data_IF_128461939694
#
_entry.id   IF_128461939694
#
_cell.length_a   1.000
_cell.length_b   1.000
_cell.length_c   1.000
_cell.angle_alpha   90.00
_cell.angle_beta   90.00
_cell.angle_gamma   90.00
#
_symmetry.space_group_name_H-M   'P 1'
#
loop_
_entity.id
_entity.type
_entity.pdbx_description
1 polymer ?
#
# COMPACT_ATOMS: atom_id res chain seq x y z
N UNK A 1 18.28 35.15 10.56
CA UNK A 1 18.07 34.42 9.69
C UNK A 1 16.26 34.94 9.62
N UNK A 2 15.48 36.15 8.87
CA UNK A 2 14.34 36.53 8.90
C UNK A 2 13.63 35.50 7.20
N UNK A 3 13.63 34.05 7.53
CA UNK A 3 13.04 33.43 6.73
C UNK A 3 12.00 32.79 6.98
N UNK A 4 10.78 33.08 6.68
CA UNK A 4 10.21 31.54 6.92
C UNK A 4 9.30 31.39 8.21
N UNK A 5 9.07 32.84 8.72
CA UNK A 5 8.39 32.11 9.96
C UNK A 5 8.27 32.06 11.32
N UNK A 6 9.99 31.61 11.47
CA UNK A 6 10.32 31.57 12.68
C UNK A 6 11.86 33.12 13.29
N UNK A 7 11.48 33.13 14.36
CA UNK A 7 12.21 33.93 14.67
C UNK A 7 13.45 33.25 15.61
N UNK A 8 14.93 32.99 14.79
CA UNK A 8 16.47 32.55 15.67
C UNK A 8 16.99 33.52 16.77
N UNK A 9 16.95 32.95 18.00
CA UNK A 9 18.08 33.62 18.37
C UNK A 9 19.02 32.26 18.98
N UNK A 10 20.60 33.11 19.07
CA UNK A 10 21.59 31.86 18.99
C UNK A 10 22.48 32.20 20.16
N UNK A 11 23.40 31.25 20.67
CA UNK A 11 24.25 31.10 21.31
C UNK A 11 25.38 30.40 20.97
N UNK A 12 26.41 31.19 21.62
CA UNK A 12 27.62 30.63 20.89
C UNK A 12 28.37 29.65 22.22
N UNK A 13 27.83 30.08 23.36
CA UNK A 13 28.23 29.11 24.80
C UNK A 13 26.99 28.38 25.24
N UNK A 14 27.62 27.38 26.39
CA UNK A 14 26.31 26.30 26.51
C UNK A 14 25.86 27.35 27.98
N UNK A 15 26.49 28.13 28.58
CA UNK A 15 26.18 29.11 29.49
C UNK A 15 25.24 30.31 29.04
N UNK A 16 25.61 30.70 28.15
CA UNK A 16 24.93 32.18 27.50
C UNK A 16 23.54 31.12 26.62
N UNK A 17 23.39 29.83 26.33
CA UNK A 17 22.36 29.11 25.93
C UNK A 17 21.67 28.87 26.97
N UNK A 18 21.95 28.59 28.05
CA UNK A 18 21.06 28.29 29.50
C UNK A 18 21.04 29.40 29.85
N UNK A 19 21.34 30.31 29.67
CA UNK A 19 20.88 31.96 30.35
C UNK A 19 19.79 32.72 29.33
N UNK A 20 20.08 32.26 28.03
CA UNK A 20 19.39 33.16 27.16
C UNK A 20 17.67 32.22 27.43
N UNK A 21 17.71 30.39 27.42
CA UNK A 21 16.73 30.31 27.61
C UNK A 21 15.68 30.54 28.71
N UNK A 22 16.55 30.24 29.92
CA UNK A 22 15.62 31.23 30.98
C UNK A 22 14.58 32.18 31.16
N UNK A 23 15.64 33.54 30.47
CA UNK A 23 15.38 34.90 29.83
C UNK A 23 14.35 34.55 28.98
N UNK A 24 14.29 33.69 28.05
CA UNK A 24 13.12 33.83 26.88
C UNK A 24 12.77 33.01 26.56
N UNK A 25 12.60 32.13 27.17
CA UNK A 25 12.09 30.54 26.76
C UNK A 25 10.53 30.74 27.40
N UNK A 26 9.52 29.34 27.30
CA UNK A 26 9.86 28.59 26.25
C UNK A 26 9.69 28.91 24.78
N UNK A 27 10.57 28.03 24.44
CA UNK A 27 10.65 28.21 22.55
C UNK A 27 10.00 27.47 21.85
N UNK A 28 9.57 27.74 20.37
CA UNK A 28 8.88 26.72 19.90
C UNK A 28 9.42 25.41 19.42
N UNK A 29 10.84 25.45 19.52
CA UNK A 29 11.45 24.59 18.76
C UNK A 29 13.21 25.36 19.69
N UNK A 30 13.93 24.39 20.22
CA UNK A 30 15.42 24.34 20.59
C UNK A 30 16.47 23.56 19.60
N UNK A 31 17.02 24.42 19.28
CA UNK A 31 18.28 23.18 17.85
C UNK A 31 19.44 23.33 18.84
N UNK A 32 20.21 22.40 19.45
CA UNK A 32 21.02 21.85 20.22
C UNK A 32 21.97 21.46 19.00
N UNK A 33 23.23 22.05 18.95
CA UNK A 33 24.68 21.07 18.83
C UNK A 33 25.31 20.44 19.55
N UNK A 34 25.08 18.65 19.15
CA UNK A 34 25.17 17.63 19.82
C UNK A 34 26.99 17.43 20.22
N UNK A 35 27.50 17.94 18.81
CA UNK A 35 28.99 17.96 19.32
C UNK A 35 29.68 18.74 19.54
N UNK A 36 29.09 20.00 19.92
CA UNK A 36 30.08 20.70 20.60
C UNK A 36 30.31 20.40 22.06
N UNK A 37 31.49 20.41 22.42
CA UNK A 37 31.54 20.11 24.23
C UNK A 37 30.15 21.58 24.47
N UNK A 38 29.90 20.09 25.90
CA UNK A 38 29.01 20.31 26.69
C UNK A 38 27.46 20.74 25.75
N UNK A 39 27.14 20.60 24.73
CA UNK A 39 26.10 20.87 24.34
C UNK A 39 24.76 19.29 24.25
N UNK A 40 25.52 18.44 25.25
CA UNK A 40 24.79 17.45 25.45
C UNK A 40 23.56 17.89 27.08
N UNK A 41 24.77 18.51 27.44
CA UNK A 41 24.63 18.84 29.13
C UNK A 41 23.70 20.11 29.23
N UNK A 42 23.98 20.98 28.10
CA UNK A 42 23.23 21.89 27.72
C UNK A 42 21.60 21.55 27.84
N UNK A 43 21.13 20.27 26.70
CA UNK A 43 20.28 19.48 26.27
C UNK A 43 19.18 19.38 27.14
N UNK A 44 19.99 17.84 28.49
CA UNK A 44 19.40 17.82 29.45
C UNK A 44 18.90 18.75 30.11
N UNK A 45 19.89 20.17 30.69
CA UNK A 45 19.47 20.84 31.48
C UNK A 45 18.30 21.91 31.27
N UNK A 46 17.78 21.55 29.66
CA UNK A 46 16.80 22.72 29.15
C UNK A 46 15.74 21.43 29.53
N UNK A 47 15.52 20.57 29.43
CA UNK A 47 14.59 19.28 29.30
C UNK A 47 14.44 19.19 30.79
N UNK A 48 15.38 19.05 31.69
CA UNK A 48 15.27 19.47 33.39
C UNK A 48 14.16 20.69 33.87
N UNK A 49 15.02 21.93 32.94
CA UNK A 49 13.65 23.29 33.18
C UNK A 49 12.53 22.58 32.66
N UNK A 50 12.49 22.68 31.31
CA UNK A 50 10.56 21.98 31.04
C UNK A 50 11.29 20.96 29.97
N UNK A 51 9.90 19.76 30.56
CA UNK A 51 10.39 18.48 30.33
C UNK A 51 9.73 18.44 28.62
N UNK A 52 8.71 19.52 28.42
CA UNK A 52 7.91 19.72 27.25
C UNK A 52 8.62 20.38 26.46
N UNK A 53 9.69 20.80 26.19
CA UNK A 53 10.29 21.86 25.21
C UNK A 53 10.50 20.79 24.25
N UNK A 54 9.96 21.00 23.17
CA UNK A 54 10.49 20.58 21.66
C UNK A 54 11.94 20.79 21.50
N UNK A 55 12.86 19.69 21.05
CA UNK A 55 14.36 20.31 20.85
C UNK A 55 14.30 19.33 19.06
N UNK A 56 15.52 19.69 18.57
CA UNK A 56 16.36 18.99 17.53
C UNK A 56 17.93 19.04 17.97
N UNK A 57 18.22 17.77 18.19
CA UNK A 57 19.83 17.45 18.03
C UNK A 57 20.19 17.56 17.08
N UNK A 58 21.03 18.40 16.69
CA UNK A 58 22.27 18.72 15.56
C UNK A 58 23.51 17.31 15.71
N UNK A 59 23.71 16.57 15.15
CA UNK A 59 24.49 15.07 15.03
C UNK A 59 25.08 15.65 13.64
N UNK A 60 25.45 16.63 13.36
CA UNK A 60 26.40 16.60 11.71
C UNK A 60 27.67 15.86 11.23
N UNK A 61 28.30 15.55 12.71
CA UNK A 61 29.71 14.48 12.74
C UNK A 61 29.06 13.02 12.27
N UNK A 62 28.40 12.90 12.32
CA UNK A 62 27.82 11.15 12.52
C UNK A 62 26.87 11.21 11.07
N UNK A 63 26.93 9.40 10.80
CA UNK A 63 26.59 9.03 9.34
C UNK A 63 25.50 9.29 9.19
N UNK A 64 24.58 8.54 10.32
CA UNK A 64 23.12 7.88 10.26
C UNK A 64 23.10 7.87 12.23
N UNK A 65 21.67 7.94 12.15
CA UNK A 65 20.86 8.16 13.84
C UNK A 65 21.57 6.96 14.60
N UNK A 66 21.63 5.68 13.80
CA UNK A 66 22.04 4.85 14.80
C UNK A 66 23.58 5.10 15.51
N UNK A 67 23.99 5.77 14.63
CA UNK A 67 25.41 5.77 15.41
C UNK A 67 25.69 6.92 16.56
N UNK A 68 24.50 7.44 16.54
CA UNK A 68 24.03 8.97 17.46
C UNK A 68 23.67 8.23 19.15
N UNK A 69 24.32 7.86 20.10
CA UNK A 69 24.25 7.72 21.46
C UNK A 69 23.77 8.95 22.75
N UNK A 70 22.38 8.10 22.75
CA UNK A 70 21.56 9.69 23.20
C UNK A 70 21.28 9.12 24.53
N UNK A 71 21.16 9.85 25.20
CA UNK A 71 21.14 9.88 26.71
C UNK A 71 19.59 9.14 26.76
N UNK A 72 18.84 8.63 28.09
CA UNK A 72 17.40 8.54 28.28
C UNK A 72 16.52 9.71 28.34
N UNK A 73 16.95 11.00 28.45
CA UNK A 73 16.17 12.23 28.57
C UNK A 73 16.50 12.81 27.57
N UNK A 74 17.03 12.32 26.50
CA UNK A 74 17.13 12.91 24.83
C UNK A 74 16.58 11.74 24.43
N UNK A 75 15.59 10.76 24.97
CA UNK A 75 15.77 9.83 23.21
C UNK A 75 14.26 10.06 22.76
N UNK A 76 13.43 10.73 23.07
CA UNK A 76 12.17 11.42 22.38
C UNK A 76 12.77 13.05 21.32
N UNK A 77 13.92 13.19 21.58
CA UNK A 77 13.92 14.37 20.75
C UNK A 77 14.87 13.91 19.18
N UNK A 78 14.53 14.74 18.45
CA UNK A 78 14.30 14.67 16.70
C UNK A 78 16.04 14.41 16.87
N UNK A 79 16.39 13.81 15.64
CA UNK A 79 18.07 13.80 15.51
C UNK A 79 18.17 14.70 14.31
N UNK A 80 19.05 15.87 13.79
CA UNK A 80 19.41 16.28 12.25
C UNK A 80 21.05 15.70 12.00
N UNK A 81 21.35 14.93 10.92
CA UNK A 81 22.52 14.56 10.74
C UNK A 81 22.94 15.40 9.42
N UNK A 82 21.55 15.65 8.57
CA UNK A 82 22.08 16.39 7.12
C UNK A 82 21.43 17.86 7.38
N UNK A 83 21.97 18.62 7.00
CA UNK A 83 21.13 20.14 7.62
C UNK A 83 20.39 20.55 5.96
N UNK A 84 20.64 19.63 5.57
CA UNK A 84 19.22 19.83 3.76
C UNK A 84 18.20 19.25 4.52
N UNK A 85 17.98 18.70 5.39
CA UNK A 85 16.78 18.52 6.13
C UNK A 85 16.39 19.03 7.52
N UNK A 86 16.84 20.28 7.71
CA UNK A 86 16.66 21.11 8.66
C UNK A 86 15.23 21.85 8.54
N UNK A 87 14.58 22.34 7.13
CA UNK A 87 13.74 22.83 6.83
C UNK A 87 12.48 21.88 6.92
N UNK A 88 12.67 20.15 6.37
CA UNK A 88 11.91 19.73 6.61
C UNK A 88 11.03 19.24 7.92
N UNK A 89 12.29 18.94 8.87
CA UNK A 89 12.50 18.89 10.04
C UNK A 89 11.25 20.19 10.80
N UNK A 90 11.90 21.26 10.45
CA UNK A 90 11.04 22.80 10.97
C UNK A 90 9.37 22.65 10.14
N UNK A 91 9.20 22.32 9.27
CA UNK A 91 7.79 21.92 8.38
C UNK A 91 6.89 20.58 9.29
N UNK A 92 7.41 20.06 10.13
CA UNK A 92 6.87 19.13 10.69
C UNK A 92 6.50 18.99 12.00
N UNK A 93 7.93 19.83 12.61
CA UNK A 93 7.34 20.40 14.13
C UNK A 93 5.91 21.43 14.12
N UNK A 94 6.21 22.17 13.04
CA UNK A 94 4.93 23.05 13.14
C UNK A 94 3.98 22.19 12.25
N UNK A 95 3.45 21.61 11.71
CA UNK A 95 2.26 20.30 11.58
C UNK A 95 1.98 19.99 12.93
N UNK A 96 2.89 19.01 13.85
CA UNK A 96 2.69 18.55 14.81
C UNK A 96 2.36 19.52 16.06
N UNK A 97 2.66 20.85 15.84
CA UNK A 97 2.27 22.07 16.61
C UNK A 97 1.04 22.50 16.29
N UNK A 98 0.43 22.34 14.92
CA UNK A 98 -1.30 22.75 14.50
C UNK A 98 -2.17 21.51 14.87
N UNK A 99 -1.69 20.11 14.73
CA UNK A 99 -2.26 19.30 15.34
C UNK A 99 -2.67 19.12 16.29
N UNK A 100 -1.66 19.42 17.66
CA UNK A 100 -1.86 19.82 19.24
C UNK A 100 -3.01 21.00 18.98
N UNK A 101 -2.77 22.13 18.54
CA UNK A 101 -3.59 22.83 18.92
C UNK A 101 -4.79 23.20 18.24
N UNK A 102 -5.65 21.70 17.35
CA UNK A 102 -6.77 21.73 16.68
C UNK A 102 -8.01 21.61 18.27
N UNK A 103 -8.77 22.67 18.17
CA UNK A 103 -9.55 23.20 18.87
C UNK A 103 -10.77 21.86 18.60
N UNK A 104 -11.76 21.34 19.95
CA UNK A 104 -12.50 20.61 19.99
C UNK A 104 -13.84 21.23 18.68
N UNK A 105 -13.74 22.41 18.30
CA UNK A 105 -14.77 22.86 17.14
C UNK A 105 -14.07 22.55 15.96
N UNK A 106 -12.58 22.49 15.59
CA UNK A 106 -12.27 22.15 14.42
C UNK A 106 -12.39 20.78 14.09
N UNK A 107 -11.71 19.95 15.27
CA UNK A 107 -12.12 18.38 15.14
C UNK A 107 -13.66 18.01 14.36
N UNK A 108 -14.97 18.52 15.51
CA UNK A 108 -15.78 18.45 15.04
C UNK A 108 -16.42 18.86 13.22
N UNK A 109 -15.31 20.45 12.93
CA UNK A 109 -15.69 20.26 11.66
C UNK A 109 -15.10 19.70 11.11
N UNK A 110 -13.88 18.93 11.02
CA UNK A 110 -13.17 17.65 10.24
C UNK A 110 -13.43 16.76 10.24
N UNK A 111 -14.16 16.27 11.29
CA UNK A 111 -15.06 15.02 11.43
C UNK A 111 -16.45 14.93 10.63
N UNK A 112 -17.04 16.04 10.88
CA UNK A 112 -17.97 16.35 10.07
C UNK A 112 -17.93 16.52 8.45
N UNK A 113 -17.18 17.18 7.77
CA UNK A 113 -16.39 16.94 6.38
C UNK A 113 -16.15 15.64 6.00
N UNK A 114 -15.54 14.74 6.91
CA UNK A 114 -15.16 13.46 6.81
C UNK A 114 -15.84 12.22 6.30
N UNK A 115 -17.30 12.31 7.45
CA UNK A 115 -18.37 11.51 7.41
C UNK A 115 -19.42 11.77 6.20
N UNK A 116 -19.24 13.10 5.69
CA UNK A 116 -19.96 13.44 4.63
C UNK A 116 -19.33 13.17 3.55
N UNK A 117 -17.69 13.02 3.20
CA UNK A 117 -17.25 12.56 2.16
C UNK A 117 -17.67 11.16 1.91
N UNK A 118 -17.35 10.46 3.18
CA UNK A 118 -17.12 8.85 3.19
C UNK A 118 -18.52 8.70 2.85
N UNK A 119 -19.50 9.53 3.40
CA UNK A 119 -21.17 9.33 2.51
C UNK A 119 -21.08 9.39 0.85
N UNK A 120 -20.48 10.24 0.52
CA UNK A 120 -21.24 10.54 -0.78
C UNK A 120 -19.81 9.33 -1.72
N UNK A 121 -18.91 8.63 -1.20
CA UNK A 121 -18.47 7.72 -1.85
C UNK A 121 -18.81 6.56 -1.96
N UNK A 122 -20.42 6.19 -1.00
CA UNK A 122 -21.57 5.22 -0.91
C UNK A 122 -20.45 4.11 -1.10
N UNK A 123 -20.65 3.07 -1.84
CA UNK A 123 -19.84 2.13 -2.09
C UNK A 123 -18.62 1.78 -2.14
N UNK A 124 -18.11 3.18 -2.94
CA UNK A 124 -16.58 3.39 -2.93
C UNK A 124 -16.06 3.54 -1.65
N UNK A 125 -16.63 3.33 -1.06
CA UNK A 125 -15.91 3.62 0.58
C UNK A 125 -15.11 2.15 1.19
N UNK A 126 -15.98 1.32 0.76
CA UNK A 126 -15.54 -0.02 1.09
C UNK A 126 -15.10 -0.27 2.90
N UNK A 127 -16.47 -0.17 3.59
CA UNK A 127 -16.16 0.26 4.87
C UNK A 127 -15.15 1.27 5.94
N UNK A 128 -14.91 1.95 4.80
CA UNK A 128 -13.93 3.36 5.01
C UNK A 128 -14.86 4.54 6.18
N UNK A 129 -14.25 4.53 6.91
CA UNK A 129 -15.50 5.51 7.85
C UNK A 129 -14.54 6.55 8.12
N UNK A 130 -15.28 7.64 8.38
CA UNK A 130 -14.85 9.26 8.02
C UNK A 130 -13.22 9.32 9.12
N UNK A 131 -13.11 8.69 10.28
CA UNK A 131 -12.03 8.64 11.25
C UNK A 131 -11.27 8.24 10.10
N UNK A 132 -11.24 7.28 9.65
CA UNK A 132 -10.03 6.81 9.18
C UNK A 132 -9.67 7.83 7.66
N UNK A 133 -10.62 8.39 7.05
CA UNK A 133 -10.57 9.27 5.84
C UNK A 133 -9.58 10.48 6.44
N UNK A 134 -10.22 10.95 7.83
CA UNK A 134 -9.34 12.09 8.20
C UNK A 134 -8.01 11.56 8.81
N UNK A 135 -7.59 10.51 9.46
CA UNK A 135 -6.14 10.00 9.97
C UNK A 135 -5.46 9.52 8.62
N UNK A 136 -6.14 9.00 7.47
CA UNK A 136 -5.65 8.89 6.05
C UNK A 136 -4.73 10.63 5.80
N UNK A 137 -5.86 11.50 6.62
CA UNK A 137 -5.80 12.89 5.53
C UNK A 137 -4.00 13.86 6.07
N UNK A 138 -4.09 13.06 7.26
CA UNK A 138 -3.09 13.43 8.41
C UNK A 138 -2.01 13.02 7.81
N UNK A 139 -1.58 11.51 8.05
CA UNK A 139 -0.89 10.93 7.82
C UNK A 139 -0.28 11.45 5.96
N UNK A 140 -1.04 11.36 5.12
CA UNK A 140 -0.36 11.94 3.73
C UNK A 140 0.41 13.60 3.87
N UNK A 141 -0.15 14.12 5.11
CA UNK A 141 0.33 15.59 5.47
C UNK A 141 1.36 15.93 5.86
N UNK A 142 1.82 14.74 6.81
CA UNK A 142 3.58 14.47 7.20
C UNK A 142 4.08 13.55 6.42
N UNK A 143 3.60 12.44 5.09
CA UNK A 143 4.43 12.05 4.74
C UNK A 143 4.94 13.42 3.72
N UNK A 144 4.22 14.44 3.05
CA UNK A 144 4.54 15.43 2.59
C UNK A 144 5.48 16.56 2.89
N UNK A 145 6.05 15.72 4.17
CA UNK A 145 7.79 16.61 4.36
C UNK A 145 8.95 15.70 4.31
N UNK A 146 8.54 14.44 3.43
CA UNK A 146 9.36 13.27 3.61
C UNK A 146 10.16 13.45 1.85
N UNK A 147 11.47 13.30 1.75
CA UNK A 147 12.34 13.41 0.90
C UNK A 147 11.41 12.84 -0.68
N UNK A 148 11.05 12.03 -0.66
CA UNK A 148 9.98 11.44 -1.90
C UNK A 148 9.23 12.08 -2.12
N UNK A 149 8.79 13.77 -1.83
CA UNK A 149 7.47 13.95 -2.08
C UNK A 149 6.17 13.25 -2.03
N UNK A 150 6.56 11.54 -1.70
CA UNK A 150 5.29 11.21 -2.00
C UNK A 150 4.04 11.37 -0.43
N UNK A 151 3.25 12.27 -0.78
CA UNK A 151 2.53 13.04 0.29
C UNK A 151 1.91 14.36 -0.14
N UNK A 152 1.03 15.09 0.61
CA UNK A 152 0.15 16.35 -0.09
C UNK A 152 0.66 17.21 1.34
N UNK A 153 2.01 17.59 0.77
CA UNK A 153 2.50 19.36 1.87
C UNK A 153 1.47 20.83 2.31
N UNK A 154 1.58 20.50 2.63
CA UNK A 154 0.77 21.78 3.84
C UNK A 154 1.43 23.22 2.78
N UNK A 155 0.88 24.11 2.42
CA UNK A 155 1.08 25.55 1.88
C UNK A 155 0.30 25.98 3.30
N UNK A 156 1.31 26.68 3.76
CA UNK A 156 1.79 28.04 4.64
C UNK A 156 0.72 29.27 4.88
N UNK A 157 -0.25 29.17 3.60
CA UNK A 157 -0.97 30.07 2.74
C UNK A 157 -2.24 29.53 3.55
N UNK A 158 -2.32 28.41 3.65
CA UNK A 158 -3.83 27.71 3.81
C UNK A 158 -3.97 27.50 5.34
N UNK A 159 -5.27 27.47 5.80
CA UNK A 159 -5.18 27.44 7.24
C UNK A 159 -5.48 25.79 7.00
N UNK A 160 -4.73 25.75 8.53
CA UNK A 160 -4.33 23.88 8.58
C UNK A 160 -5.83 22.88 8.41
N UNK A 161 -6.56 23.56 9.19
CA UNK A 161 -8.04 22.80 9.23
C UNK A 161 -8.59 22.54 7.48
N UNK A 162 -8.39 23.76 6.73
CA UNK A 162 -9.04 23.83 5.24
C UNK A 162 -7.48 23.11 4.11
N UNK A 163 -7.01 23.29 4.91
CA UNK A 163 -5.75 22.24 4.03
C UNK A 163 -6.18 20.85 4.17
N UNK A 164 -6.72 20.40 5.30
CA UNK A 164 -7.06 18.74 5.67
C UNK A 164 -8.72 18.75 5.07
N UNK A 165 -9.24 19.53 5.16
CA UNK A 165 -10.41 19.27 4.24
C UNK A 165 -10.29 18.82 2.90
N UNK A 166 -9.49 19.93 2.36
CA UNK A 166 -9.09 19.78 0.65
C UNK A 166 -7.81 18.33 0.50
N UNK A 167 -6.92 17.56 1.54
CA UNK A 167 -6.64 16.30 1.64
C UNK A 167 -7.48 15.72 1.39
N UNK A 168 -8.69 15.67 2.36
CA UNK A 168 -9.80 14.58 2.60
C UNK A 168 -10.32 14.41 1.29
N UNK A 169 -11.08 15.76 0.44
CA UNK A 169 -11.43 15.58 -1.06
C UNK A 169 -11.16 14.94 -1.25
N UNK A 170 -9.77 15.18 -1.68
CA UNK A 170 -8.61 14.51 -2.94
C UNK A 170 -8.36 13.22 -2.80
N UNK A 171 -8.37 12.76 -1.52
CA UNK A 171 -8.23 11.09 -1.51
C UNK A 171 -9.69 10.61 -1.67
N UNK A 172 -11.00 11.22 -1.24
CA UNK A 172 -11.75 10.74 -1.51
C UNK A 172 -12.27 10.39 -3.20
N UNK A 173 -11.90 11.52 -3.63
CA UNK A 173 -12.25 11.79 -5.60
C UNK A 173 -11.20 10.98 -6.02
N UNK A 174 -10.00 10.94 -5.50
CA UNK A 174 -9.42 9.62 -5.90
C UNK A 174 -10.01 8.17 -6.11
N UNK A 175 -10.45 8.13 -5.10
CA UNK A 175 -10.99 6.56 -4.59
C UNK A 175 -12.05 6.35 -5.48
N UNK A 176 -12.99 7.45 -5.40
CA UNK A 176 -14.37 7.30 -6.25
C UNK A 176 -13.91 7.25 -7.96
N UNK A 177 -12.73 7.64 -8.38
CA UNK A 177 -12.28 7.38 -9.69
C UNK A 177 -11.70 5.95 -10.21
N UNK A 178 -11.20 5.07 -8.93
CA UNK A 178 -10.34 3.97 -9.27
C UNK A 178 -11.18 3.12 -8.99
N UNK A 179 -12.65 3.45 -8.52
CA UNK A 179 -13.54 1.98 -8.04
C UNK A 179 -14.33 1.50 -9.03
N UNK A 180 -13.74 0.31 -9.47
CA UNK A 180 -14.32 -0.41 -9.72
C UNK A 180 -15.49 -0.80 -9.48
N UNK A 181 -16.82 -1.19 -10.46
CA UNK A 181 -18.50 -1.41 -9.76
C UNK A 181 -18.19 -2.77 -9.05
N UNK A 182 -17.57 -2.57 -7.85
CA UNK A 182 -17.85 -4.05 -6.95
C UNK A 182 -19.47 -4.59 -6.46
N UNK A 183 -20.10 -5.49 -6.62
CA UNK A 183 -21.30 -6.27 -5.89
C UNK A 183 -21.77 -6.72 -5.26
N UNK A 184 -22.17 -6.70 -4.09
CA UNK A 184 -22.15 -8.11 -3.36
C UNK A 184 -23.66 -8.71 -4.01
N UNK A 185 -23.15 -10.41 -3.94
CA UNK A 185 -24.32 -11.31 -4.29
C UNK A 185 -25.49 -10.69 -4.26
N UNK A 186 -26.10 -10.92 -3.19
CA UNK A 186 -27.45 -9.86 -2.67
C UNK A 186 -28.16 -9.36 -3.18
N UNK A 187 -27.27 -8.08 -3.89
CA UNK A 187 -27.57 -6.92 -4.74
C UNK A 187 -27.59 -6.87 -6.33
N UNK A 188 -27.16 -8.88 -6.43
CA UNK A 188 -27.06 -8.79 -7.93
C UNK A 188 -28.56 -10.11 -8.31
N UNK A 189 -29.14 -10.72 -7.16
CA UNK A 189 -30.10 -11.41 -6.87
C UNK A 189 -30.87 -11.13 -8.32
N UNK A 190 -30.92 -12.32 -9.36
CA UNK A 190 -32.20 -11.64 -10.06
C UNK A 190 -33.79 -12.62 -9.80
N UNK A 191 -34.55 -11.83 -9.81
CA UNK A 191 -36.07 -12.46 -9.72
C UNK A 191 -36.25 -12.93 -10.90
N UNK A 192 -36.60 -13.86 -11.10
CA UNK A 192 -37.74 -14.62 -12.50
C UNK A 192 -39.00 -13.75 -12.44
N UNK A 193 -39.41 -14.18 -13.31
CA UNK A 193 -41.49 -14.22 -13.38
C UNK A 193 -42.21 -14.05 -12.64
N UNK A 194 -41.79 -15.51 -11.80
CA UNK A 194 -42.24 -16.29 -10.58
C UNK A 194 -42.12 -15.44 -9.17
N UNK A 195 -41.04 -14.87 -9.27
CA UNK A 195 -40.77 -13.78 -8.04
C UNK A 195 -39.53 -14.42 -7.18
N UNK A 196 -38.70 -16.22 -7.24
CA UNK A 196 -38.09 -16.47 -7.31
C UNK A 196 -36.65 -15.68 -7.26
N UNK A 197 -35.75 -15.85 -6.35
CA UNK A 197 -34.07 -15.04 -6.13
C UNK A 197 -33.50 -16.38 -6.53
N UNK A 198 -32.58 -15.65 -8.07
CA UNK A 198 -31.58 -17.05 -8.66
C UNK A 198 -30.48 -15.54 -8.15
N UNK A 199 -29.63 -16.79 -7.86
CA UNK A 199 -28.13 -16.02 -8.02
C UNK A 199 -27.53 -16.00 -9.42
N UNK A 200 -26.70 -15.15 -9.84
CA UNK A 200 -25.89 -15.17 -11.17
C UNK A 200 -24.59 -16.19 -10.58
N UNK A 201 -24.73 -16.64 -9.38
CA UNK A 201 -23.66 -17.60 -9.67
C UNK A 201 -23.86 -18.80 -9.77
N UNK A 202 -25.70 -18.79 -9.33
CA UNK A 202 -25.95 -20.54 -9.58
C UNK A 202 -25.86 -20.90 -10.91
N UNK A 203 -26.24 -20.14 -12.22
CA UNK A 203 -25.98 -20.47 -13.58
C UNK A 203 -24.25 -20.62 -14.10
N UNK A 204 -23.12 -20.42 -13.13
CA UNK A 204 -21.88 -20.91 -13.78
C UNK A 204 -21.16 -21.92 -14.30
N UNK A 205 -21.22 -22.30 -15.35
CA UNK A 205 -21.00 -23.46 -16.13
C UNK A 205 -19.84 -23.80 -15.45
N UNK A 206 -20.28 -25.19 -14.65
CA UNK A 206 -19.14 -25.70 -14.65
C UNK A 206 -18.30 -26.72 -15.14
N UNK A 207 -16.84 -26.24 -14.93
CA UNK A 207 -16.09 -26.99 -16.09
C UNK A 207 -15.30 -28.29 -16.14
N UNK A 208 -16.29 -28.59 -15.02
CA UNK A 208 -16.32 -30.41 -14.43
C UNK A 208 -17.58 -31.09 -15.29
N UNK A 209 -16.91 -32.00 -16.06
CA UNK A 209 -17.88 -32.63 -16.86
C UNK A 209 -19.06 -33.28 -16.47
N UNK A 210 -20.02 -33.20 -15.96
CA UNK A 210 -21.60 -34.29 -15.43
C UNK A 210 -21.18 -35.54 -15.94
N UNK A 211 -21.96 -36.12 -15.43
CA UNK A 211 -22.05 -38.15 -15.00
C UNK A 211 -22.15 -38.14 -16.87
N UNK A 212 -22.94 -37.66 -17.32
CA UNK A 212 -23.42 -38.32 -18.93
C UNK A 212 -22.33 -37.71 -19.75
N UNK A 213 -21.98 -36.22 -19.34
CA UNK A 213 -20.35 -35.83 -20.18
C UNK A 213 -19.39 -36.77 -20.35
N UNK A 214 -18.77 -37.21 -18.93
CA UNK A 214 -17.82 -38.20 -18.48
C UNK A 214 -18.28 -39.71 -19.16
N UNK A 215 -19.52 -39.73 -19.03
CA UNK A 215 -19.44 -40.64 -20.18
C UNK A 215 -19.14 -40.82 -22.01
N UNK A 216 -19.82 -39.52 -21.84
CA UNK A 216 -19.79 -39.26 -23.84
C UNK A 216 -18.56 -39.37 -24.46
N UNK A 217 -17.09 -38.32 -23.16
CA UNK A 217 -15.89 -38.10 -23.18
C UNK A 217 -15.75 -39.76 -23.17
N UNK A 218 -15.63 -40.67 -22.06
CA UNK A 218 -15.14 -42.28 -22.16
C UNK A 218 -15.35 -43.02 -23.28
N UNK A 219 -16.73 -42.67 -23.83
CA UNK A 219 -16.48 -43.52 -24.46
C UNK A 219 -15.98 -43.27 -26.49
N UNK A 220 -16.10 -41.87 -26.79
CA UNK A 220 -15.05 -41.20 -27.42
C UNK A 220 -14.02 -41.25 -27.25
N UNK A 221 -13.33 -41.11 -26.18
CA UNK A 221 -12.08 -42.00 -26.26
C UNK A 221 -11.05 -43.49 -26.49
N UNK A 222 -12.30 -43.96 -25.93
CA UNK A 222 -12.69 -45.40 -26.19
C UNK A 222 -12.54 -45.86 -27.96
N UNK A 223 -13.71 -44.71 -28.60
CA UNK A 223 -13.46 -44.86 -29.82
C UNK A 223 -12.49 -44.67 -30.55
N UNK A 224 -11.91 -43.22 -30.27
CA UNK A 224 -10.37 -42.44 -30.62
C UNK A 224 -9.40 -44.00 -30.72
N UNK A 225 -8.97 -44.51 -29.72
CA UNK A 225 -8.08 -45.45 -29.20
C UNK A 225 -8.39 -46.75 -29.80
N UNK A 226 -9.40 -46.85 -30.42
CA UNK A 226 -9.72 -48.07 -30.80
C UNK A 226 -9.69 -47.57 -32.61
N UNK A 227 -9.73 -46.73 -32.74
CA UNK A 227 -8.97 -46.75 -34.44
C UNK A 227 -6.87 -46.66 -34.83
N UNK A 228 -6.61 -46.76 -33.53
CA UNK A 228 -4.83 -47.19 -33.23
C UNK A 228 -4.51 -48.36 -32.73
N UNK A 229 -6.09 -49.44 -32.69
CA UNK A 229 -5.35 -50.53 -31.96
C UNK A 229 -4.49 -51.72 -32.39
N UNK A 230 -3.94 -51.39 -34.11
CA UNK A 230 -2.81 -52.23 -34.73
C UNK A 230 -1.54 -50.89 -34.37
N UNK A 231 -1.72 -49.96 -33.70
CA UNK A 231 -0.17 -49.24 -33.25
C UNK A 231 -0.10 -49.28 -32.03
N UNK A 232 0.54 -49.51 -31.54
CA UNK A 232 0.60 -49.03 -29.75
C UNK A 232 1.54 -47.97 -29.79
N UNK A 233 2.33 -47.56 -30.67
CA UNK A 233 2.85 -46.40 -29.47
C UNK A 233 1.76 -45.17 -30.45
N UNK A 234 1.05 -45.29 -31.45
CA UNK A 234 0.02 -44.05 -31.11
C UNK A 234 -1.38 -44.24 -29.83
N UNK A 235 -1.03 -45.36 -29.36
CA UNK A 235 -2.28 -45.55 -28.27
C UNK A 235 -1.64 -44.84 -27.16
N UNK A 236 0.05 -45.25 -27.12
CA UNK A 236 0.42 -45.03 -25.73
C UNK A 236 0.82 -43.00 -25.74
N UNK A 237 0.92 -42.24 -27.13
CA UNK A 237 1.04 -41.06 -27.48
C UNK A 237 -0.26 -40.54 -27.15
N UNK A 238 -1.68 -40.80 -27.48
CA UNK A 238 -3.07 -40.69 -26.91
C UNK A 238 -3.10 -40.51 -26.08
N UNK A 239 -2.44 -41.39 -25.17
CA UNK A 239 -3.03 -41.39 -23.74
C UNK A 239 -2.27 -40.56 -23.08
N UNK A 240 -1.00 -40.04 -23.05
CA UNK A 240 0.08 -39.08 -22.81
C UNK A 240 -0.81 -37.78 -22.67
N UNK A 241 -1.60 -37.61 -23.78
CA UNK A 241 -2.18 -36.09 -24.28
C UNK A 241 -3.46 -36.27 -23.79
N UNK A 242 -4.14 -37.29 -23.66
CA UNK A 242 -5.20 -37.31 -22.45
C UNK A 242 -5.08 -36.70 -21.46
N UNK A 243 -4.29 -37.39 -20.90
CA UNK A 243 -3.48 -37.42 -19.69
C UNK A 243 -2.70 -35.67 -19.02
N UNK A 244 -3.23 -34.79 -19.95
CA UNK A 244 -2.59 -33.24 -20.01
C UNK A 244 -0.65 -33.56 -19.73
N UNK A 245 -0.05 -34.43 -20.45
CA UNK A 245 1.15 -34.23 -20.38
C UNK A 245 2.33 -34.05 -21.09
N UNK A 246 3.48 -34.08 -21.11
CA UNK A 246 4.55 -32.66 -22.03
C UNK A 246 5.13 -34.01 -22.79
N UNK A 247 5.41 -33.32 -24.19
CA UNK A 247 6.12 -34.50 -24.81
C UNK A 247 7.42 -35.07 -24.79
N UNK A 248 7.79 -34.30 -23.90
CA UNK A 248 8.78 -35.33 -22.79
C UNK A 248 8.72 -36.07 -22.20
N UNK A 249 7.66 -35.95 -21.49
CA UNK A 249 7.24 -36.89 -20.17
C UNK A 249 6.96 -37.80 -20.72
N UNK A 250 6.25 -38.11 -22.09
CA UNK A 250 5.38 -38.94 -22.78
C UNK A 250 6.52 -40.01 -23.25
N UNK A 251 7.36 -39.32 -23.49
CA UNK A 251 8.84 -39.90 -24.59
C UNK A 251 9.16 -41.14 -23.18
N UNK A 252 9.91 -40.13 -22.28
CA UNK A 252 10.48 -40.81 -21.12
C UNK A 252 9.51 -41.89 -20.24
N UNK A 253 8.04 -41.30 -20.11
CA UNK A 253 7.27 -42.37 -19.20
C UNK A 253 7.07 -43.63 -19.87
N UNK A 254 6.52 -43.56 -21.37
CA UNK A 254 6.43 -45.02 -22.23
C UNK A 254 7.68 -45.21 -23.18
N UNK A 255 8.99 -44.73 -23.10
CA UNK A 255 10.09 -45.32 -23.77
C UNK A 255 10.30 -44.56 -25.36
N UNK A 256 9.20 -44.13 -25.57
CA UNK A 256 9.51 -43.49 -26.86
C UNK A 256 10.58 -42.99 -27.18
N UNK A 257 11.09 -43.49 -28.67
CA UNK A 257 12.37 -42.46 -29.39
C UNK A 257 11.64 -41.32 -30.04
N UNK A 258 12.65 -40.50 -30.41
CA UNK A 258 11.74 -39.20 -31.21
C UNK A 258 11.40 -39.66 -32.60
N UNK A 259 11.77 -40.43 -33.09
CA UNK A 259 11.44 -40.70 -34.06
C UNK A 259 9.85 -41.54 -33.91
N UNK A 260 9.74 -42.72 -33.19
CA UNK A 260 8.05 -43.05 -32.92
C UNK A 260 7.39 -42.49 -32.58
N UNK A 261 7.75 -41.02 -31.49
CA UNK A 261 7.16 -40.50 -31.36
C UNK A 261 6.47 -39.68 -32.28
N UNK A 262 7.29 -38.79 -33.19
CA UNK A 262 6.88 -38.27 -34.59
C UNK A 262 6.53 -38.64 -35.22
N UNK A 263 6.21 -40.52 -35.63
CA UNK A 263 5.44 -41.12 -36.59
C UNK A 263 4.00 -41.24 -36.14
N UNK A 264 3.97 -41.23 -34.78
CA UNK A 264 2.76 -41.62 -33.83
C UNK A 264 2.00 -40.54 -33.87
N UNK A 265 2.39 -39.09 -33.80
CA UNK A 265 1.73 -37.74 -33.87
C UNK A 265 1.35 -37.32 -35.31
N UNK A 266 2.33 -37.87 -36.51
CA UNK A 266 1.79 -37.71 -37.67
C UNK A 266 0.64 -38.84 -37.94
N UNK A 267 0.90 -39.64 -37.74
CA UNK A 267 -0.41 -40.74 -37.96
C UNK A 267 -1.88 -40.59 -37.28
N UNK A 268 -1.80 -39.92 -36.11
CA UNK A 268 -2.55 -39.32 -35.13
C UNK A 268 -3.41 -38.09 -35.71
N UNK A 269 -2.59 -37.49 -36.51
CA UNK A 269 -3.03 -35.98 -37.14
C UNK A 269 -3.93 -36.61 -38.73
N UNK A 270 -3.27 -37.55 -39.34
CA UNK A 270 -3.52 -37.98 -40.77
C UNK A 270 -5.22 -38.60 -40.31
N UNK A 271 -5.04 -39.83 -39.28
CA UNK A 271 -6.38 -40.19 -39.31
C UNK A 271 -7.58 -39.32 -38.42
N UNK A 272 -7.33 -38.65 -37.31
CA UNK A 272 -8.15 -37.50 -37.14
C UNK A 272 -8.71 -36.43 -37.39
N UNK A 273 -7.54 -35.88 -38.46
CA UNK A 273 -7.76 -34.73 -39.18
C UNK A 273 -8.06 -34.93 -40.52
N UNK A 274 -7.79 -36.04 -41.21
CA UNK A 274 -7.84 -35.97 -42.32
C UNK A 274 -9.77 -36.56 -42.79
N UNK A 275 -10.72 -36.72 -41.96
CA UNK A 275 -11.60 -37.13 -42.30
C UNK A 275 -12.78 -35.80 -42.12
N UNK A 276 -12.18 -34.50 -41.85
CA UNK A 276 -13.23 -33.34 -42.11
C UNK A 276 -12.94 -32.94 -43.60
N UNK A 277 -13.59 -34.10 -44.32
CA UNK A 277 -14.09 -33.77 -45.82
C UNK A 277 -15.45 -34.61 -45.58
N UNK A 278 -16.75 -34.82 -45.07
CA UNK A 278 -17.98 -34.77 -45.52
C UNK A 278 -18.82 -33.85 -44.35
#
# INVERSE_FOLDING_TARGET
>A
MKEKGFAARTADTVDEGLRLYRECGPFTVVLVNYCVPGGVQLAIAIREDNPSQRMIIAAFDYRSEEEVIRPRELADAQLLIDICNFQRQLERIKIDREIEELTKADLLRLRRSADFRVRCLGRAACGMTGSDLLGEALRSTLEGTRRNGEGRRWNNNVDFVTHLMGVMRSIASSRKRSFDDVFLECEVLVCDVEGHKTSPFDNVPSNEPNADQWLIQMEEEKRITGLFANDPAAILVLRGIFDGTKRSEIMQKYGLTERQYTAAVKLIRLKLFGRRKV
#
